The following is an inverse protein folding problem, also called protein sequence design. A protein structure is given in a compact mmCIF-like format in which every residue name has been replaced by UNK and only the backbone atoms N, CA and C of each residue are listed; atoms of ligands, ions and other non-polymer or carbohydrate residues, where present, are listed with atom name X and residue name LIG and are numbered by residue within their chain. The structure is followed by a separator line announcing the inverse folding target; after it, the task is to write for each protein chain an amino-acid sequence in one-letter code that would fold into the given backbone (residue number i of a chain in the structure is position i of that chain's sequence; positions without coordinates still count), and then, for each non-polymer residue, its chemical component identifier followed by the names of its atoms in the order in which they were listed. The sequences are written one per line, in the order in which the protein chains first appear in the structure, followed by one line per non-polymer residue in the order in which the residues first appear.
data_IF_591116661368
#
_entry.id   IF_591116661368
#
_cell.length_a   1.000
_cell.length_b   1.000
_cell.length_c   1.000
_cell.angle_alpha   90.00
_cell.angle_beta   90.00
_cell.angle_gamma   90.00
#
_symmetry.space_group_name_H-M   'P 1'
#
loop_
_entity.id
_entity.type
_entity.pdbx_description
1 polymer ?
#
# COMPACT_ATOMS: atom_id res chain seq x y z
N UNK A 1 -11.11 6.21 -10.31
CA UNK A 1 -10.56 5.39 -11.23
C UNK A 1 -9.22 5.63 -10.89
N UNK A 2 -8.59 4.53 -10.77
CA UNK A 2 -7.38 3.90 -10.00
C UNK A 2 -6.07 4.84 -11.20
N UNK A 3 -5.37 5.41 -11.11
CA UNK A 3 -4.13 6.03 -11.77
C UNK A 3 -3.34 6.71 -11.22
N UNK A 4 -2.25 6.76 -11.61
CA UNK A 4 -0.64 7.29 -11.26
C UNK A 4 -0.66 8.87 -10.63
N UNK A 5 0.25 8.79 -9.65
CA UNK A 5 0.22 10.41 -9.71
C UNK A 5 0.58 11.31 -10.53
N UNK A 6 0.20 12.33 -10.99
CA UNK A 6 1.09 13.07 -11.82
C UNK A 6 1.64 13.94 -11.02
N UNK A 7 3.07 14.48 -11.62
CA UNK A 7 4.21 15.63 -10.76
C UNK A 7 3.42 16.58 -10.17
N UNK A 8 2.15 17.16 -10.94
CA UNK A 8 1.16 18.49 -10.00
C UNK A 8 0.60 18.13 -8.70
N UNK A 9 0.77 16.46 -8.84
CA UNK A 9 -0.21 15.93 -7.53
C UNK A 9 0.77 15.95 -6.20
N UNK A 10 2.27 16.34 -6.38
CA UNK A 10 3.22 15.82 -5.54
C UNK A 10 3.00 16.58 -4.03
N UNK A 11 2.31 17.73 -4.40
CA UNK A 11 2.69 19.05 -2.88
C UNK A 11 1.23 18.40 -2.31
N UNK A 12 0.07 17.80 -3.06
CA UNK A 12 -0.79 16.59 -2.29
C UNK A 12 -1.21 15.85 -1.42
N UNK A 13 0.03 14.87 -2.03
CA UNK A 13 0.42 13.53 -1.87
C UNK A 13 0.97 14.37 -0.45
N UNK A 14 2.08 15.19 -0.17
CA UNK A 14 2.85 15.36 1.03
C UNK A 14 1.77 15.49 1.78
N UNK A 15 0.69 16.54 1.88
CA UNK A 15 -0.37 17.00 2.86
C UNK A 15 -1.47 16.00 2.54
N UNK A 16 -1.83 14.62 2.04
CA UNK A 16 -1.87 13.38 2.54
C UNK A 16 -1.55 12.64 3.34
N UNK A 17 0.09 12.44 3.53
CA UNK A 17 0.67 11.49 4.16
C UNK A 17 0.71 12.43 5.82
N UNK A 18 0.68 13.53 5.76
CA UNK A 18 0.90 14.36 6.84
C UNK A 18 -0.96 13.93 7.84
N UNK A 19 -1.23 14.80 6.85
CA UNK A 19 -3.42 14.26 7.70
C UNK A 19 -3.63 13.00 8.11
N UNK A 20 -3.09 11.76 7.41
CA UNK A 20 -3.43 10.72 7.89
C UNK A 20 -2.54 10.21 9.12
N UNK A 21 -1.29 10.61 9.08
CA UNK A 21 -0.30 10.27 10.18
C UNK A 21 -0.93 10.54 11.62
N UNK A 22 -0.68 9.65 12.38
CA UNK A 22 -1.26 9.53 14.19
C UNK A 22 -3.21 9.79 14.20
N UNK A 23 -3.74 9.23 12.77
CA UNK A 23 -4.91 8.75 12.66
C UNK A 23 -5.18 7.43 13.43
N UNK A 24 -6.06 7.04 13.89
CA UNK A 24 -6.79 5.71 13.65
C UNK A 24 -6.14 4.68 13.07
N UNK A 25 -5.77 3.58 13.55
CA UNK A 25 -5.25 2.44 12.08
C UNK A 25 -4.56 2.76 11.14
N UNK A 26 -3.72 3.66 11.59
CA UNK A 26 -2.94 4.63 10.77
C UNK A 26 -1.35 4.32 11.02
N UNK A 27 -0.32 3.73 10.68
CA UNK A 27 0.77 3.59 11.70
C UNK A 27 1.66 4.73 10.71
N UNK A 28 1.42 5.71 10.09
CA UNK A 28 2.07 6.62 9.55
C UNK A 28 2.67 7.87 10.64
N UNK A 29 3.63 8.22 10.26
CA UNK A 29 4.17 9.15 11.61
C UNK A 29 4.26 10.44 11.03
N UNK A 30 4.70 11.88 11.80
CA UNK A 30 5.49 12.69 11.05
C UNK A 30 6.25 13.25 10.34
N UNK A 31 6.86 11.91 9.76
CA UNK A 31 8.18 11.50 8.98
C UNK A 31 7.84 10.66 7.97
N UNK A 32 7.51 9.70 8.10
CA UNK A 32 7.06 8.31 7.47
C UNK A 32 5.74 8.16 7.10
N UNK A 33 5.20 7.92 5.59
CA UNK A 33 5.63 8.29 4.98
C UNK A 33 6.45 9.76 4.48
N UNK A 34 7.64 9.51 3.69
CA UNK A 34 8.24 11.12 3.72
C UNK A 34 8.76 11.16 2.13
N UNK A 35 9.51 12.12 2.30
CA UNK A 35 10.30 12.56 0.79
C UNK A 35 10.60 11.52 0.08
N UNK A 36 11.70 10.75 0.84
CA UNK A 36 12.41 9.66 0.04
C UNK A 36 11.49 8.45 -0.17
N UNK A 37 10.52 8.23 -0.03
CA UNK A 37 9.84 7.50 0.15
C UNK A 37 8.24 7.57 -0.75
N UNK A 38 7.84 9.43 -1.25
CA UNK A 38 7.27 9.95 -2.32
C UNK A 38 7.81 9.50 -3.69
N UNK A 39 9.71 10.50 -3.51
CA UNK A 39 10.39 10.62 -4.84
C UNK A 39 11.12 9.01 -5.29
N UNK A 40 11.01 8.44 -4.67
CA UNK A 40 11.18 6.81 -5.10
C UNK A 40 10.02 6.34 -5.67
N UNK A 41 8.71 6.60 -4.84
CA UNK A 41 7.39 5.63 -5.38
C UNK A 41 7.39 6.29 -7.10
N UNK A 42 7.04 7.73 -7.02
CA UNK A 42 7.21 8.48 -8.30
C UNK A 42 8.08 8.29 -9.27
N UNK A 43 8.95 8.06 -8.72
CA UNK A 43 10.25 7.73 -10.16
C UNK A 43 10.64 6.44 -10.50
N UNK A 44 9.90 6.00 -10.11
CA UNK A 44 9.65 4.23 -10.72
C UNK A 44 7.95 4.06 -10.79
N UNK A 45 7.18 5.20 -11.46
CA UNK A 45 5.98 5.11 -11.84
C UNK A 45 4.88 4.00 -11.23
N UNK A 46 5.17 4.49 -9.15
CA UNK A 46 4.64 2.99 -8.58
C UNK A 46 3.83 3.56 -7.59
N UNK A 47 3.56 4.49 -7.70
CA UNK A 47 2.66 5.63 -7.02
C UNK A 47 0.99 5.89 -7.49
N UNK A 48 0.17 5.40 -7.05
CA UNK A 48 -1.42 5.22 -7.99
C UNK A 48 -1.92 5.83 -7.04
N UNK A 49 -3.62 6.64 -7.29
CA UNK A 49 -4.56 6.83 -6.33
C UNK A 49 -5.59 6.44 -7.12
N UNK A 50 -7.13 7.04 -6.33
CA UNK A 50 -8.36 7.19 -6.79
C UNK A 50 -8.96 8.65 -6.05
N UNK A 51 -9.25 9.24 -7.09
CA UNK A 51 -10.03 10.39 -7.25
C UNK A 51 -11.63 10.03 -6.89
N UNK A 52 -11.98 10.99 -5.86
CA UNK A 52 -13.21 10.96 -5.88
C UNK A 52 -13.93 11.86 -6.96
N UNK A 53 -14.92 11.16 -7.91
CA UNK A 53 -15.54 11.65 -8.95
C UNK A 53 -16.01 13.05 -8.88
N UNK A 54 -16.50 13.32 -8.01
CA UNK A 54 -17.49 15.09 -7.98
C UNK A 54 -16.66 15.63 -8.03
N UNK A 55 -15.61 15.73 -6.63
CA UNK A 55 -14.52 16.59 -6.33
C UNK A 55 -13.04 16.69 -7.04
N UNK A 56 -12.91 15.63 -7.59
CA UNK A 56 -11.64 15.35 -8.32
C UNK A 56 -10.36 15.35 -7.40
N UNK A 57 -10.85 15.04 -5.68
CA UNK A 57 -9.66 15.22 -4.49
C UNK A 57 -9.87 13.85 -4.59
N UNK A 58 -7.64 13.66 -3.83
CA UNK A 58 -7.67 12.17 -4.13
C UNK A 58 -7.82 11.71 -2.62
N UNK A 59 -8.50 10.97 -3.15
CA UNK A 59 -9.65 9.65 -1.97
C UNK A 59 -8.63 8.98 -1.09
N UNK A 60 -7.52 8.72 -1.81
CA UNK A 60 -6.72 7.33 -1.84
C UNK A 60 -5.79 7.06 -2.27
N UNK A 61 -4.62 6.55 -1.27
CA UNK A 61 -3.00 6.51 -2.42
C UNK A 61 -2.81 4.94 -2.39
N UNK A 62 -1.98 4.35 -3.05
CA UNK A 62 -1.30 3.25 -2.47
C UNK A 62 0.47 3.11 -3.71
N UNK A 63 0.82 2.23 -2.99
CA UNK A 63 2.23 1.97 -3.92
C UNK A 63 2.72 0.66 -4.01
N UNK A 64 3.21 0.48 -5.06
CA UNK A 64 4.33 -0.86 -5.45
C UNK A 64 5.51 -0.83 -4.76
N UNK A 65 5.90 -0.82 -3.93
CA UNK A 65 7.30 -1.01 -3.11
C UNK A 65 8.60 -2.25 -3.96
N UNK A 66 9.68 -1.55 -3.86
CA UNK A 66 10.64 -2.29 -3.79
C UNK A 66 11.82 -2.73 -2.62
N UNK A 67 11.18 -2.50 -1.61
CA UNK A 67 12.27 -2.07 -0.37
C UNK A 67 13.03 -3.79 0.03
N UNK A 68 14.55 -3.63 -0.07
CA UNK A 68 15.21 -4.94 -0.35
C UNK A 68 14.85 -6.01 1.12
N UNK A 69 14.95 -5.19 2.07
CA UNK A 69 14.58 -5.88 3.26
C UNK A 69 13.61 -6.89 3.24
N UNK A 70 12.01 -6.00 2.93
CA UNK A 70 10.87 -6.78 2.85
C UNK A 70 10.83 -7.37 1.45
N UNK A 71 11.94 -7.68 0.55
CA UNK A 71 12.28 -8.70 -0.27
C UNK A 71 12.63 -9.44 0.30
N UNK A 72 13.63 -9.66 1.10
CA UNK A 72 14.57 -10.51 1.61
C UNK A 72 14.35 -11.26 2.83
N UNK A 73 12.59 -10.94 3.15
CA UNK A 73 12.03 -11.76 3.82
C UNK A 73 11.90 -13.50 3.75
N UNK A 74 11.72 -14.27 4.69
CA UNK A 74 12.31 -15.64 3.50
C UNK A 74 11.02 -16.17 4.05
N UNK A 75 9.49 -15.67 4.17
CA UNK A 75 8.58 -16.27 4.26
C UNK A 75 8.04 -16.36 2.81
N UNK A 76 8.52 -15.62 1.74
CA UNK A 76 7.72 -15.28 0.70
C UNK A 76 7.37 -16.69 -0.29
N UNK A 77 6.92 -17.24 -0.86
CA UNK A 77 6.69 -18.62 -1.74
C UNK A 77 7.59 -18.53 -2.69
N UNK A 78 8.64 -19.06 -2.95
CA UNK A 78 9.77 -19.17 -4.34
C UNK A 78 8.47 -19.38 -5.62
N UNK A 79 8.12 -19.88 -5.40
CA UNK A 79 6.99 -20.63 -6.73
C UNK A 79 6.41 -19.29 -7.23
N UNK A 80 6.10 -18.25 -6.47
CA UNK A 80 5.11 -17.22 -6.92
C UNK A 80 6.51 -16.19 -7.07
N UNK A 81 7.39 -16.24 -7.37
CA UNK A 81 8.36 -15.40 -7.90
C UNK A 81 8.45 -14.68 -9.13
N UNK A 82 8.10 -13.81 -9.64
CA UNK A 82 8.55 -12.74 -9.38
C UNK A 82 7.41 -11.80 -8.63
N UNK A 83 7.70 -11.28 -7.44
CA UNK A 83 6.80 -10.85 -6.59
C UNK A 83 6.71 -9.30 -6.18
N UNK A 84 5.73 -8.26 -5.78
CA UNK A 84 6.11 -7.42 -5.34
C UNK A 84 5.46 -6.70 -4.48
N UNK A 85 6.13 -5.65 -3.67
CA UNK A 85 4.83 -5.15 -2.41
C UNK A 85 4.47 -4.52 -2.84
N UNK A 86 3.13 -4.50 -1.96
CA UNK A 86 1.68 -3.45 -1.59
C UNK A 86 2.54 -2.78 -0.32
N UNK A 87 2.56 -1.24 -1.04
CA UNK A 87 3.07 -0.68 0.58
C UNK A 87 2.02 0.78 0.80
N UNK A 88 2.00 1.30 1.74
CA UNK A 88 1.70 3.19 1.75
C UNK A 88 0.29 2.94 1.32
N UNK A 89 -0.56 2.04 1.53
CA UNK A 89 -2.15 2.36 1.42
C UNK A 89 -2.32 3.42 2.17
N UNK A 90 -3.07 4.37 1.86
CA UNK A 90 -4.20 5.15 2.69
C UNK A 90 -5.39 5.90 2.22
N UNK A 91 -6.18 5.56 3.04
CA UNK A 91 -7.47 6.25 2.49
C UNK A 91 -8.03 7.55 3.38
N UNK A 92 -8.40 9.01 2.74
CA UNK A 92 -8.43 10.24 3.89
C UNK A 92 -9.73 9.64 4.56
N UNK A 93 -9.25 10.18 5.41
CA UNK A 93 -10.91 10.17 6.86
C UNK A 93 -12.26 10.32 5.89
N UNK A 94 -12.54 11.11 5.31
CA UNK A 94 -13.45 11.61 4.49
C UNK A 94 -14.21 10.65 3.72
N UNK A 95 -13.18 9.92 3.29
CA UNK A 95 -13.50 8.74 1.91
C UNK A 95 -13.53 7.31 2.77
N UNK A 96 -13.38 7.06 3.97
CA UNK A 96 -13.22 5.71 4.49
C UNK A 96 -14.79 5.26 4.63
N UNK A 97 -14.32 3.47 4.86
CA UNK A 97 -15.83 2.85 4.71
C UNK A 97 -16.59 3.02 3.74
N UNK A 98 -15.94 3.30 2.30
CA UNK A 98 -16.45 3.71 1.00
C UNK A 98 -16.18 2.14 -0.38
N UNK A 99 -14.88 1.67 0.06
CA UNK A 99 -14.52 0.48 -0.61
C UNK A 99 -13.16 1.16 -1.30
N UNK A 100 -12.51 1.88 -0.85
CA UNK A 100 -11.56 2.75 -1.58
C UNK A 100 -10.21 2.05 -1.64
N UNK A 101 -10.46 1.91 -0.21
CA UNK A 101 -9.00 0.66 0.17
C UNK A 101 -8.88 -0.86 -0.82
N UNK A 102 -10.31 -1.36 -1.10
CA UNK A 102 -10.22 -2.46 -2.03
C UNK A 102 -9.92 -2.50 -3.56
N UNK A 103 -10.65 -0.83 -3.99
CA UNK A 103 -10.24 -0.39 -5.68
C UNK A 103 -8.74 -0.33 -5.47
N UNK A 104 -8.19 0.16 -4.33
CA UNK A 104 -7.23 0.65 -4.83
C UNK A 104 -6.09 -0.69 -4.65
N UNK A 105 -6.14 -1.66 -3.56
CA UNK A 105 -5.69 -3.22 -3.89
C UNK A 105 -5.84 -3.75 -5.37
N UNK A 106 -7.18 -3.73 -5.45
CA UNK A 106 -7.39 -4.60 -6.73
C UNK A 106 -6.81 -3.89 -7.97
N UNK A 107 -6.59 -2.85 -7.93
CA UNK A 107 -5.40 -1.44 -9.24
C UNK A 107 -4.16 -2.04 -8.78
N UNK A 108 -4.26 -1.92 -7.74
CA UNK A 108 -2.22 -2.60 -7.63
C UNK A 108 -2.11 -4.02 -8.42
N UNK A 109 -2.76 -4.20 -7.59
CA UNK A 109 -2.82 -6.18 -8.28
C UNK A 109 -2.61 -6.23 -9.45
N UNK A 110 -3.85 -5.62 -10.28
CA UNK A 110 -3.36 -5.93 -11.72
C UNK A 110 -2.68 -4.79 -12.54
N UNK A 111 -1.86 -3.91 -11.81
CA UNK A 111 -0.89 -3.40 -12.64
C UNK A 111 0.68 -4.49 -11.46
N UNK A 112 0.88 -5.16 -10.37
CA UNK A 112 1.83 -5.99 -10.88
C UNK A 112 1.96 -6.98 -11.94
N UNK A 113 0.48 -7.70 -12.03
CA UNK A 113 -0.05 -8.69 -12.72
C UNK A 113 0.49 -7.62 -14.00
N UNK A 114 0.30 -6.96 -14.72
CA UNK A 114 0.85 -6.28 -15.83
C UNK A 114 2.12 -6.06 -16.41
N UNK A 115 2.69 -5.90 -15.01
CA UNK A 115 4.35 -6.03 -15.18
C UNK A 115 5.13 -7.05 -14.69
N UNK A 116 4.35 -8.46 -14.75
CA UNK A 116 4.76 -9.82 -15.00
C UNK A 116 4.89 -10.41 -13.52
N UNK A 117 4.44 -10.13 -12.52
CA UNK A 117 4.57 -10.39 -11.01
C UNK A 117 3.54 -11.10 -11.08
N UNK A 118 4.00 -12.38 -10.42
CA UNK A 118 3.19 -13.89 -10.50
C UNK A 118 2.63 -13.69 -8.74
N UNK A 119 2.65 -12.97 -7.91
CA UNK A 119 2.17 -12.66 -6.74
C UNK A 119 2.47 -11.16 -6.64
N UNK A 120 1.52 -10.44 -4.95
CA UNK A 120 1.86 -9.37 -4.09
C UNK A 120 2.04 -10.09 -2.94
N UNK A 121 2.69 -9.01 -2.14
CA UNK A 121 2.98 -9.09 -0.73
C UNK A 121 2.68 -8.09 0.02
N UNK A 122 2.26 -8.07 1.10
CA UNK A 122 2.79 -6.83 1.77
C UNK A 122 2.77 -7.11 3.78
N UNK A 123 3.26 -6.08 4.10
CA UNK A 123 3.13 -6.20 5.61
C UNK A 123 1.87 -5.19 6.15
N UNK A 124 1.37 -6.38 6.99
CA UNK A 124 0.08 -5.63 8.21
C UNK A 124 0.74 -5.46 9.37
N UNK A 125 0.51 -4.15 10.42
CA UNK A 125 0.56 -4.01 11.05
C UNK A 125 -0.48 -5.18 12.43
N UNK A 126 0.31 -5.88 13.23
CA UNK A 126 -0.86 -6.90 13.73
C UNK A 126 -2.11 -6.22 14.72
N UNK A 127 -2.11 -4.90 14.91
CA UNK A 127 -2.84 -3.99 15.87
C UNK A 127 -3.99 -3.66 15.00
N UNK A 128 -3.71 -3.77 13.45
CA UNK A 128 -4.57 -2.80 12.54
C UNK A 128 -5.61 -4.21 12.05
N UNK A 129 -6.26 -4.26 13.35
CA UNK A 129 -7.66 -5.05 13.09
C UNK A 129 -8.34 -5.06 12.25
N UNK A 130 -8.66 -3.70 11.50
CA UNK A 130 -9.77 -3.44 10.26
C UNK A 130 -8.98 -3.46 9.29
N UNK A 131 -7.50 -3.71 8.87
CA UNK A 131 -7.37 -3.97 7.72
C UNK A 131 -6.81 -5.55 7.08
N UNK A 132 -6.44 -6.21 8.82
CA UNK A 132 -6.77 -7.51 8.92
C UNK A 132 -7.91 -8.22 8.40
N UNK A 133 -9.02 -7.64 8.64
CA UNK A 133 -10.25 -8.06 8.27
C UNK A 133 -10.36 -8.35 6.98
N UNK A 134 -10.12 -6.95 6.72
CA UNK A 134 -10.46 -6.62 4.98
C UNK A 134 -9.58 -7.63 4.06
N UNK A 135 -8.12 -7.69 4.27
CA UNK A 135 -7.16 -8.71 3.28
C UNK A 135 -7.50 -9.84 3.35
N UNK A 136 -8.12 -10.80 5.01
CA UNK A 136 -9.02 -11.84 4.84
C UNK A 136 -10.03 -12.06 3.73
N UNK A 137 -10.89 -11.02 3.85
CA UNK A 137 -11.84 -11.18 2.80
C UNK A 137 -11.61 -11.12 1.02
N UNK A 138 -10.34 -10.86 1.22
CA UNK A 138 -9.58 -10.92 -0.72
C UNK A 138 -8.90 -11.85 -1.09
N UNK A 139 -9.17 -12.64 0.01
CA UNK A 139 -7.91 -13.87 0.21
C UNK A 139 -6.60 -14.16 0.28
N UNK A 140 -5.91 -12.73 0.75
CA UNK A 140 -4.32 -12.86 0.82
C UNK A 140 -4.38 -13.85 2.18
N UNK A 141 -3.49 -14.82 2.15
CA UNK A 141 -2.60 -15.71 2.53
C UNK A 141 -1.75 -14.76 4.11
N UNK A 142 -1.93 -15.17 5.02
CA UNK A 142 -0.88 -15.04 6.01
C UNK A 142 0.06 -16.08 5.95
N UNK A 143 1.88 -15.73 5.71
CA UNK A 143 2.63 -16.41 5.52
C UNK A 143 3.96 -16.23 6.34
N UNK A 144 3.85 -15.30 7.05
CA UNK A 144 4.50 -15.02 7.98
C UNK A 144 4.45 -14.12 9.53
N UNK A 145 5.52 -13.36 9.93
CA UNK A 145 5.38 -12.36 10.92
C UNK A 145 7.28 -11.77 10.49
N UNK A 146 6.92 -10.40 10.86
CA UNK A 146 8.32 -9.80 10.99
C UNK A 146 8.66 -8.28 11.57
N UNK A 147 9.17 -8.34 12.43
CA UNK A 147 9.39 -6.94 13.04
C UNK A 147 10.31 -5.86 12.27
N UNK A 148 9.71 -5.03 12.17
CA UNK A 148 10.18 -4.07 10.98
C UNK A 148 10.29 -2.44 11.99
N UNK A 149 11.76 -1.99 12.23
CA UNK A 149 11.83 -0.77 12.94
C UNK A 149 11.29 -0.87 14.28
N UNK A 150 10.88 -1.93 14.89
CA UNK A 150 10.37 -2.21 16.59
C UNK A 150 9.16 -2.14 16.16
N UNK A 151 8.10 -2.63 15.03
CA UNK A 151 6.75 -2.93 14.81
C UNK A 151 6.71 -3.84 14.34
N UNK A 152 5.72 -4.94 15.27
CA UNK A 152 5.35 -6.38 14.57
C UNK A 152 4.19 -6.27 13.37
N UNK A 153 4.46 -6.60 12.67
CA UNK A 153 3.48 -6.99 11.25
C UNK A 153 3.60 -8.66 11.00
N UNK A 154 2.11 -8.94 10.15
CA UNK A 154 1.95 -9.61 9.50
C UNK A 154 2.92 -9.76 8.20
N UNK A 155 3.07 -11.04 7.66
CA UNK A 155 3.15 -11.26 6.27
C UNK A 155 2.13 -11.94 5.27
N UNK A 156 1.84 -11.04 4.39
CA UNK A 156 0.41 -11.07 3.69
C UNK A 156 1.16 -12.01 2.14
N UNK A 157 0.87 -12.75 1.06
CA UNK A 157 1.27 -13.06 -0.04
C UNK A 157 -0.31 -13.58 -0.85
N UNK A 158 -0.37 -13.06 -1.48
CA UNK A 158 -1.59 -13.54 -2.41
C UNK A 158 -0.57 -13.47 -3.98
N UNK A 159 -0.94 -14.68 -4.75
CA UNK A 159 -1.30 -15.18 -5.89
C UNK A 159 -1.97 -14.45 -7.20
N UNK A 160 -1.35 -13.72 -7.83
CA UNK A 160 -1.84 -12.58 -8.97
C UNK A 160 -2.32 -13.47 -10.49
#
# INVERSE_FOLDING_TARGET
MFELIKESDLDTVRHFYRALAGTEFCAWTDIYPGEPELQSDFSRDSLFCIRDDVSGEIAGLVSNDDDPEVESIVCWSEELQPSAEISRLGVAEKYQNRGIARELLAGAMEELRRRGCKSAHMLVAKDNVKALRSYEKLAFEKVGEYVLQGHDYWCFEKKL
#
